data_IF_957420427870
#
_entry.id   IF_957420427870
#
_cell.length_a   1.000
_cell.length_b   1.000
_cell.length_c   1.000
_cell.angle_alpha   90.00
_cell.angle_beta   90.00
_cell.angle_gamma   90.00
#
_symmetry.space_group_name_H-M   'P 1'
#
loop_
_entity.id
_entity.type
_entity.pdbx_description
1 polymer ?
#
# COMPACT_ATOMS: atom_id res chain seq x y z
N UNK A 1 21.39 7.51 21.82
CA UNK A 1 20.64 7.56 20.31
C UNK A 1 20.62 6.62 19.06
N UNK A 2 20.26 5.24 19.65
CA UNK A 2 20.40 4.47 18.30
C UNK A 2 19.24 4.39 17.20
N UNK A 3 20.06 5.43 16.12
CA UNK A 3 19.34 5.43 14.38
C UNK A 3 20.00 4.12 14.12
N UNK A 4 19.92 2.88 14.39
CA UNK A 4 19.95 1.63 13.45
C UNK A 4 18.93 1.29 12.67
N UNK A 5 19.28 1.83 11.71
CA UNK A 5 18.03 1.06 10.31
C UNK A 5 18.17 -0.23 10.08
N UNK A 6 18.43 -0.88 11.10
CA UNK A 6 17.94 -2.43 11.34
C UNK A 6 16.89 -2.79 10.33
N UNK A 7 16.85 -3.19 8.83
CA UNK A 7 16.21 -3.53 8.24
C UNK A 7 16.15 -5.08 8.76
N UNK A 8 15.01 -5.72 9.10
CA UNK A 8 14.31 -7.37 9.64
C UNK A 8 13.29 -8.03 8.78
N UNK A 9 14.00 -8.69 8.37
CA UNK A 9 12.81 -9.72 7.68
C UNK A 9 12.69 -11.14 8.74
N UNK A 10 10.87 -11.25 9.11
CA UNK A 10 11.08 -12.40 9.76
C UNK A 10 10.08 -13.26 8.96
N UNK A 11 10.66 -14.48 8.78
CA UNK A 11 10.29 -15.45 8.09
C UNK A 11 9.38 -16.23 8.96
N UNK A 12 8.24 -16.66 8.21
CA UNK A 12 7.28 -18.04 9.06
C UNK A 12 7.35 -18.59 8.22
N UNK A 13 7.84 -20.29 8.48
CA UNK A 13 7.89 -21.31 7.82
C UNK A 13 7.44 -22.37 8.46
N UNK A 14 7.09 -23.97 7.51
CA UNK A 14 6.93 -25.18 8.21
C UNK A 14 5.60 -25.29 8.64
N UNK A 15 4.79 -25.85 9.30
CA UNK A 15 3.47 -25.95 9.83
C UNK A 15 2.59 -25.13 10.68
N UNK A 16 3.07 -23.85 10.67
CA UNK A 16 2.68 -22.71 11.43
C UNK A 16 1.34 -22.52 11.21
N UNK A 17 0.27 -22.20 11.86
CA UNK A 17 -1.05 -21.95 11.45
C UNK A 17 -1.66 -20.91 12.10
N UNK A 18 -1.19 -20.12 13.16
CA UNK A 18 -1.14 -18.94 13.72
C UNK A 18 0.06 -18.50 14.36
N UNK A 19 -0.24 -16.88 14.45
CA UNK A 19 1.62 -16.30 14.45
C UNK A 19 0.51 -14.83 15.39
N UNK A 20 0.94 -14.20 16.50
CA UNK A 20 0.37 -13.82 17.23
C UNK A 20 1.70 -12.45 16.83
N UNK A 21 1.05 -10.94 16.67
CA UNK A 21 2.17 -10.43 16.77
C UNK A 21 1.43 -9.13 18.11
N UNK A 22 1.99 -9.19 19.17
CA UNK A 22 1.76 -8.19 20.37
C UNK A 22 2.85 -7.18 20.08
N UNK A 23 2.26 -5.93 19.71
CA UNK A 23 3.12 -5.06 19.22
C UNK A 23 3.19 -4.08 20.80
N UNK A 24 1.96 -4.27 21.72
CA UNK A 24 2.29 -3.02 22.77
C UNK A 24 2.16 -1.45 22.49
N UNK A 25 1.97 -0.95 21.53
CA UNK A 25 1.74 -0.12 21.12
C UNK A 25 3.15 1.07 20.26
N UNK A 26 3.92 -0.17 19.85
CA UNK A 26 5.39 0.43 19.25
C UNK A 26 4.99 0.11 18.01
N UNK A 27 5.89 0.75 17.12
CA UNK A 27 6.22 1.37 15.85
C UNK A 27 7.17 0.30 15.36
N UNK A 28 7.21 -0.48 14.80
CA UNK A 28 8.37 -1.54 14.10
C UNK A 28 8.83 -0.83 12.33
N UNK A 29 9.99 -0.17 12.19
CA UNK A 29 10.20 0.32 10.97
C UNK A 29 10.69 -0.52 10.08
N UNK A 30 11.20 -0.33 8.89
CA UNK A 30 12.16 -0.92 8.41
C UNK A 30 12.00 -2.31 8.65
N UNK A 31 10.54 -3.21 8.81
CA UNK A 31 10.01 -4.79 8.78
C UNK A 31 9.61 -5.35 7.25
N UNK A 32 10.28 -6.21 7.13
CA UNK A 32 9.06 -7.41 6.59
C UNK A 32 8.54 -8.64 7.25
N UNK A 33 7.24 -8.93 6.89
CA UNK A 33 7.35 -10.68 7.42
C UNK A 33 6.86 -11.33 5.99
N UNK A 34 7.33 -11.99 6.12
CA UNK A 34 7.49 -13.35 5.18
C UNK A 34 6.81 -14.40 5.51
N UNK A 35 5.91 -14.91 4.99
CA UNK A 35 5.24 -16.09 5.26
C UNK A 35 4.55 -17.02 4.39
N UNK A 36 5.44 -18.14 4.74
CA UNK A 36 6.00 -19.07 3.48
C UNK A 36 5.49 -20.71 4.34
N UNK A 37 3.84 -21.18 4.47
CA UNK A 37 3.70 -22.10 5.64
C UNK A 37 3.22 -23.16 4.75
N UNK A 38 3.24 -24.50 4.83
CA UNK A 38 2.94 -25.90 3.88
C UNK A 38 0.81 -25.88 4.57
N UNK A 39 0.29 -24.94 5.13
CA UNK A 39 -1.15 -24.71 5.47
C UNK A 39 -1.20 -23.64 4.30
N UNK A 40 -3.15 -24.61 4.51
CA UNK A 40 -3.61 -23.43 2.59
C UNK A 40 -3.67 -22.24 3.59
N UNK A 41 -4.21 -22.80 4.95
CA UNK A 41 -4.56 -21.36 5.54
C UNK A 41 -3.81 -20.69 6.96
N UNK A 42 -3.68 -19.95 6.67
CA UNK A 42 -2.39 -18.93 7.78
C UNK A 42 -3.55 -17.83 8.37
N UNK A 43 -3.55 -17.98 9.97
CA UNK A 43 -3.94 -16.69 10.67
C UNK A 43 -2.69 -15.75 11.38
N UNK A 44 -2.88 -14.67 11.18
CA UNK A 44 -1.84 -13.26 11.78
C UNK A 44 -3.07 -12.46 12.58
N UNK A 45 -2.33 -12.82 14.09
CA UNK A 45 -3.27 -12.26 15.02
C UNK A 45 -2.73 -10.45 15.27
N UNK A 46 -2.82 -9.44 15.09
CA UNK A 46 -2.52 -8.55 15.70
C UNK A 46 -2.69 -7.65 16.53
N UNK A 47 -1.91 -7.28 17.06
CA UNK A 47 -2.57 -6.58 18.83
C UNK A 47 -1.42 -5.47 19.00
N UNK A 48 -2.35 -3.90 19.12
CA UNK A 48 -1.50 -2.90 19.50
C UNK A 48 -0.33 -2.57 18.54
N UNK A 49 -0.05 -2.93 17.58
CA UNK A 49 1.48 -3.05 16.19
C UNK A 49 1.05 -2.10 15.34
N UNK A 50 2.07 -1.34 14.77
CA UNK A 50 2.30 -0.35 13.94
C UNK A 50 3.60 -1.13 12.94
N UNK A 51 3.15 -1.62 11.76
CA UNK A 51 4.78 -2.23 11.09
C UNK A 51 4.71 -1.34 9.60
N UNK A 52 5.72 -0.69 9.57
CA UNK A 52 6.27 -0.05 8.25
C UNK A 52 7.40 -1.03 7.40
N UNK A 53 6.88 -1.04 6.27
CA UNK A 53 7.97 -1.82 5.78
C UNK A 53 9.49 -1.23 4.49
N UNK A 54 10.14 -2.18 5.21
CA UNK A 54 11.38 -1.59 4.24
C UNK A 54 11.04 -1.08 2.56
N UNK A 55 11.65 -0.31 2.60
CA UNK A 55 12.35 0.12 0.87
C UNK A 55 11.91 -0.47 -0.22
N UNK A 56 10.88 -0.75 -1.50
CA UNK A 56 10.87 -1.97 -1.93
C UNK A 56 10.22 -3.41 -1.71
N UNK A 57 10.21 -3.52 -0.55
CA UNK A 57 9.12 -4.65 0.18
C UNK A 57 7.81 -4.50 0.28
N UNK A 58 7.09 -5.38 0.09
CA UNK A 58 5.63 -5.68 1.16
C UNK A 58 5.86 -5.71 2.57
N UNK A 59 5.20 -5.04 3.40
CA UNK A 59 5.23 -4.94 5.49
C UNK A 59 4.46 -6.72 5.46
N UNK A 60 3.72 -7.39 4.66
CA UNK A 60 3.26 -8.54 5.19
C UNK A 60 3.09 -9.60 3.51
N UNK A 61 3.41 -10.53 3.22
CA UNK A 61 3.72 -11.39 1.90
C UNK A 61 3.56 -12.86 2.88
N UNK A 62 2.33 -12.82 1.84
CA UNK A 62 1.78 -14.62 2.31
C UNK A 62 1.96 -15.43 0.82
N UNK A 63 2.88 -16.31 0.58
CA UNK A 63 2.86 -17.37 -0.63
C UNK A 63 1.99 -18.78 -0.72
N UNK A 64 1.44 -18.96 0.49
CA UNK A 64 0.69 -19.49 0.75
C UNK A 64 -0.31 -19.91 -0.40
N UNK A 65 -1.01 -20.95 -1.53
CA UNK A 65 -2.26 -20.92 -2.10
C UNK A 65 -3.44 -20.86 -1.43
N UNK A 66 -3.81 -21.12 -0.07
CA UNK A 66 -4.66 -20.67 0.58
C UNK A 66 -5.02 -19.21 1.27
N UNK A 67 -5.55 -19.12 2.48
CA UNK A 67 -5.73 -17.68 3.05
C UNK A 67 -5.34 -17.05 3.59
N UNK A 68 -4.59 -16.11 3.95
CA UNK A 68 -4.25 -15.44 5.12
C UNK A 68 -5.37 -14.77 5.79
N UNK A 69 -5.69 -14.99 6.84
CA UNK A 69 -6.54 -14.16 7.77
C UNK A 69 -5.72 -12.98 8.87
N UNK A 70 -5.40 -12.02 8.83
CA UNK A 70 -5.95 -10.99 9.67
C UNK A 70 -6.95 -10.48 10.36
N UNK A 71 -6.24 -11.27 12.05
CA UNK A 71 -7.50 -10.87 12.82
C UNK A 71 -6.90 -10.00 13.55
N UNK A 72 -7.02 -8.58 13.35
CA UNK A 72 -6.98 -7.31 13.80
C UNK A 72 -7.82 -7.20 15.42
N UNK A 73 -6.54 -7.10 16.31
CA UNK A 73 -7.40 -6.58 17.64
C UNK A 73 -6.71 -5.71 18.11
N UNK A 74 -7.55 -4.39 18.72
CA UNK A 74 -6.53 -2.97 19.72
C UNK A 74 -6.52 -2.07 17.87
N UNK A 75 -5.63 -1.49 18.23
CA UNK A 75 -5.37 -0.58 17.00
C UNK A 75 -4.49 -0.76 16.48
N UNK A 76 -4.42 -1.33 14.70
CA UNK A 76 -2.88 -1.47 13.94
C UNK A 76 -2.88 -0.85 12.69
N UNK A 77 -1.49 -0.64 13.02
CA UNK A 77 -1.30 -0.14 11.63
C UNK A 77 -0.44 -1.18 10.43
N UNK A 78 -0.50 -0.73 9.19
CA UNK A 78 0.38 -1.39 8.27
C UNK A 78 0.86 -1.01 7.03
N UNK A 79 1.89 -0.34 7.03
CA UNK A 79 2.89 0.11 5.77
C UNK A 79 3.15 -0.43 4.68
N UNK A 80 2.96 -0.26 3.53
CA UNK A 80 4.37 -1.00 2.76
C UNK A 80 5.17 0.03 2.50
N UNK A 81 6.51 -1.00 1.83
CA UNK A 81 7.36 0.20 1.60
C UNK A 81 7.71 0.86 0.89
N UNK A 82 8.25 1.93 0.40
CA UNK A 82 8.62 2.89 -0.62
C UNK A 82 8.61 2.07 -1.50
N UNK A 83 8.09 2.90 -3.08
CA UNK A 83 8.46 1.86 -4.38
C UNK A 83 9.31 2.59 -4.87
N UNK A 84 10.61 2.13 -4.86
CA UNK A 84 12.14 2.86 -5.53
C UNK A 84 12.36 2.31 -6.87
N UNK A 85 11.62 1.06 -7.57
CA UNK A 85 12.11 1.29 -8.88
C UNK A 85 10.22 0.92 -9.36
N UNK A 86 10.43 1.17 -11.14
CA UNK A 86 9.25 0.89 -11.57
C UNK A 86 8.37 -0.21 -11.84
N UNK A 87 9.52 -1.38 -11.86
CA UNK A 87 9.02 -2.71 -11.98
C UNK A 87 8.89 -3.03 -10.64
N UNK A 88 8.67 -2.56 -10.02
CA UNK A 88 8.48 -3.65 -8.47
C UNK A 88 7.66 -2.89 -7.64
N UNK A 89 6.11 -2.84 -7.84
CA UNK A 89 4.80 -2.36 -7.29
C UNK A 89 4.70 -3.28 -5.77
N UNK A 90 5.35 -2.31 -4.84
CA UNK A 90 4.87 -2.69 -3.49
C UNK A 90 3.37 -2.85 -2.89
N UNK A 91 3.09 -3.58 -1.77
CA UNK A 91 2.19 -3.73 -1.33
C UNK A 91 2.04 -3.49 0.38
N UNK A 92 1.17 -2.85 1.22
CA UNK A 92 1.52 -3.20 2.48
C UNK A 92 1.27 -4.50 2.84
N UNK A 93 0.35 -5.52 2.43
CA UNK A 93 -0.27 -6.80 1.85
C UNK A 93 -0.51 -7.37 0.64
N UNK A 94 0.19 -8.35 0.84
CA UNK A 94 0.37 -9.23 -0.54
C UNK A 94 0.23 -10.37 -0.05
N UNK A 95 -0.81 -11.43 -0.78
CA UNK A 95 -1.32 -12.77 -0.64
C UNK A 95 -2.27 -13.38 -2.15
N UNK A 96 -2.77 -14.45 -2.15
CA UNK A 96 -3.74 -14.97 -3.07
C UNK A 96 -4.87 -14.96 -2.53
N UNK A 97 -5.24 -14.97 -1.48
CA UNK A 97 -6.22 -14.84 -0.40
C UNK A 97 -6.14 -14.16 0.25
N UNK A 98 -6.90 -13.36 0.94
CA UNK A 98 -7.24 -12.21 2.18
C UNK A 98 -8.51 -12.31 2.61
N UNK A 99 -8.62 -12.26 3.75
CA UNK A 99 -9.32 -12.34 4.73
C UNK A 99 -9.05 -11.07 6.36
N UNK A 100 -9.63 -10.14 6.41
CA UNK A 100 -9.52 -9.22 7.23
C UNK A 100 -11.01 -9.26 8.55
N UNK A 101 -10.77 -9.56 9.39
CA UNK A 101 -11.25 -9.66 10.47
C UNK A 101 -10.99 -9.08 11.97
N UNK A 102 -11.73 -9.62 13.30
CA UNK A 102 -11.75 -8.95 14.55
C UNK A 102 -12.77 -7.75 14.16
N UNK A 103 -12.18 -7.00 15.79
CA UNK A 103 -12.99 -5.80 16.09
C UNK A 103 -11.78 -4.62 16.25
N UNK A 104 -10.92 -4.99 16.26
CA UNK A 104 -9.67 -3.67 16.55
C UNK A 104 -9.61 -3.01 15.32
N UNK A 105 -9.32 -1.60 15.40
CA UNK A 105 -9.13 -1.05 14.08
C UNK A 105 -7.95 -0.97 13.58
N UNK A 106 -7.76 -0.72 12.44
CA UNK A 106 -6.81 -1.67 11.03
C UNK A 106 -6.50 -0.39 10.25
N UNK A 107 -5.24 0.54 10.35
CA UNK A 107 -5.23 0.76 9.17
C UNK A 107 -3.62 0.79 8.15
N UNK A 108 -4.60 0.20 6.48
CA UNK A 108 -3.36 0.07 5.84
C UNK A 108 -3.18 0.85 4.63
N UNK A 109 -1.74 0.97 4.34
CA UNK A 109 -1.31 1.98 3.64
C UNK A 109 -0.15 1.52 2.73
N UNK A 110 -0.67 1.37 1.26
CA UNK A 110 0.92 1.23 0.18
C UNK A 110 1.67 2.72 0.25
N UNK A 111 2.74 1.65 0.08
CA UNK A 111 3.79 2.61 0.49
C UNK A 111 4.12 3.83 -1.08
N UNK A 112 5.06 4.98 -0.49
CA UNK A 112 4.69 6.44 -1.32
C UNK A 112 6.02 6.04 -2.40
N UNK A 113 5.66 6.30 -3.79
CA UNK A 113 6.57 6.58 -5.05
C UNK A 113 7.76 7.52 -3.96
N UNK A 114 8.93 7.02 -4.69
CA UNK A 114 10.43 7.78 -4.12
C UNK A 114 9.75 8.86 -5.53
N UNK A 115 10.54 10.28 -4.77
CA UNK A 115 10.69 11.60 -5.30
C UNK A 115 12.30 11.22 -6.24
N UNK A 116 11.98 12.22 -7.59
CA UNK A 116 13.32 12.01 -8.53
C UNK A 116 13.67 13.42 -8.41
N UNK A 117 14.51 13.39 -9.11
CA UNK A 117 15.50 14.72 -10.08
C UNK A 117 15.09 14.69 -11.16
N UNK A 118 14.94 16.26 -11.81
CA UNK A 118 14.68 16.36 -12.96
C UNK A 118 15.20 14.98 -14.18
N UNK A 119 14.16 15.04 -15.14
CA UNK A 119 14.34 14.50 -16.69
C UNK A 119 13.80 12.57 -16.25
N UNK A 120 13.02 12.11 -15.17
CA UNK A 120 12.73 10.98 -15.07
C UNK A 120 11.35 11.12 -14.54
N UNK A 121 10.08 10.63 -14.82
CA UNK A 121 9.20 9.89 -14.50
C UNK A 121 8.66 9.93 -13.46
N UNK A 122 8.29 10.32 -12.30
CA UNK A 122 8.88 9.55 -10.73
C UNK A 122 7.65 8.48 -10.59
N UNK A 123 8.06 7.57 -9.61
CA UNK A 123 7.68 6.38 -9.18
C UNK A 123 5.93 5.97 -8.65
N UNK A 124 5.56 4.97 -9.05
CA UNK A 124 4.08 4.89 -8.61
C UNK A 124 3.79 4.62 -7.07
N UNK A 125 2.76 4.88 -6.44
CA UNK A 125 2.58 4.93 -4.98
C UNK A 125 2.08 3.12 -5.18
N UNK A 126 2.42 2.29 -4.03
CA UNK A 126 2.49 1.29 -3.86
C UNK A 126 0.78 0.57 -3.50
N UNK A 127 0.31 -0.42 -3.64
CA UNK A 127 -0.75 -0.79 -3.55
C UNK A 127 -1.48 -1.26 -1.47
N UNK A 128 -2.24 -0.82 -1.23
CA UNK A 128 -2.94 -1.22 0.28
C UNK A 128 -2.62 -2.44 0.44
N UNK A 129 -3.84 -3.02 -0.16
CA UNK A 129 -3.62 -4.53 -0.63
C UNK A 129 -3.46 -5.36 -2.03
N UNK A 130 -2.62 -5.93 -2.29
CA UNK A 130 -2.35 -6.87 -3.54
C UNK A 130 -2.80 -8.00 -3.19
N UNK A 131 -4.15 -8.67 -3.91
CA UNK A 131 -4.43 -10.23 -3.53
C UNK A 131 -5.03 -10.50 -5.28
N UNK A 132 -5.83 -12.02 -5.21
CA UNK A 132 -6.53 -12.65 -6.33
C UNK A 132 -8.03 -12.15 -5.55
N UNK A 133 -8.10 -12.68 -4.05
CA UNK A 133 -9.78 -12.52 -3.30
C UNK A 133 -9.65 -11.94 -2.25
N UNK A 134 -10.14 -10.78 -1.83
CA UNK A 134 -10.11 -9.96 -0.51
C UNK A 134 -12.07 -10.19 -0.22
N UNK A 135 -11.91 -10.82 1.02
CA UNK A 135 -13.11 -10.19 2.17
C UNK A 135 -12.24 -9.44 3.64
N UNK A 136 -13.47 -8.49 3.49
CA UNK A 136 -13.46 -7.21 4.60
C UNK A 136 -14.48 -8.00 5.24
N UNK A 137 -14.27 -7.93 6.33
CA UNK A 137 -15.12 -8.44 7.50
C UNK A 137 -15.27 -7.92 8.80
N UNK A 138 -13.75 -6.87 9.12
CA UNK A 138 -13.65 -6.20 10.20
C UNK A 138 -14.45 -4.69 9.78
N UNK A 139 -15.19 -4.07 10.62
CA UNK A 139 -16.21 -2.18 10.33
C UNK A 139 -14.97 -1.84 10.41
N UNK A 140 -13.89 -1.38 10.93
CA UNK A 140 -12.64 -0.77 11.74
C UNK A 140 -11.53 -0.65 10.54
N UNK A 141 -11.95 -1.07 9.46
CA UNK A 141 -10.95 -1.32 8.53
C UNK A 141 -10.83 -0.02 7.47
N UNK A 142 -9.61 0.75 7.52
CA UNK A 142 -9.35 2.04 6.64
C UNK A 142 -8.30 1.51 5.64
N UNK A 143 -8.11 1.58 4.12
CA UNK A 143 -7.44 0.77 3.32
C UNK A 143 -6.93 2.11 2.47
N UNK A 144 -5.98 2.66 2.47
CA UNK A 144 -5.13 3.60 1.49
C UNK A 144 -4.23 3.05 0.29
N UNK A 145 -3.81 3.51 -0.69
CA UNK A 145 -2.77 3.33 -1.94
C UNK A 145 -1.90 4.21 -1.39
N UNK A 146 -0.87 4.18 -2.02
CA UNK A 146 0.21 4.92 -1.65
C UNK A 146 0.26 6.00 -2.52
N UNK A 147 1.50 7.15 -2.07
CA UNK A 147 1.35 8.72 -3.10
C UNK A 147 1.93 7.98 -4.23
N UNK A 148 1.84 8.72 -5.26
CA UNK A 148 3.24 8.67 -6.24
C UNK A 148 4.28 9.89 -6.20
N UNK A 149 5.18 9.12 -6.22
CA UNK A 149 6.56 10.30 -6.29
C UNK A 149 6.45 11.72 -7.04
N UNK A 150 6.74 12.60 -6.26
CA UNK A 150 6.81 13.80 -6.58
C UNK A 150 8.57 14.39 -7.42
N UNK A 151 8.57 14.90 -8.41
CA UNK A 151 9.91 15.82 -9.22
C UNK A 151 10.22 16.98 -8.72
N UNK A 152 11.60 16.86 -8.43
CA UNK A 152 12.21 18.19 -7.77
C UNK A 152 12.33 18.84 -8.02
N UNK A 153 13.23 19.23 -9.44
CA UNK A 153 13.97 19.71 -10.31
C UNK A 153 13.22 19.83 -11.90
N UNK A 154 13.39 20.88 -12.51
CA UNK A 154 13.55 20.67 -14.26
C UNK A 154 12.30 21.55 -14.83
N UNK A 155 12.56 21.85 -15.99
CA UNK A 155 11.02 22.84 -16.45
C UNK A 155 9.27 22.02 -16.40
N UNK A 156 8.27 22.74 -16.57
CA UNK A 156 6.88 22.60 -16.18
C UNK A 156 6.75 20.89 -16.32
N UNK A 157 6.30 20.23 -15.61
CA UNK A 157 5.70 18.49 -16.09
C UNK A 157 4.32 18.32 -15.28
N UNK A 158 4.15 17.17 -16.10
CA UNK A 158 2.70 16.80 -15.83
C UNK A 158 2.41 16.40 -14.36
N UNK A 159 1.29 16.44 -13.69
CA UNK A 159 1.26 15.66 -12.10
C UNK A 159 1.32 14.54 -12.54
N UNK A 160 1.19 13.47 -12.16
CA UNK A 160 0.73 12.36 -11.82
C UNK A 160 -1.06 11.81 -11.37
N UNK A 161 -1.51 11.32 -12.25
CA UNK A 161 -2.98 10.41 -11.43
C UNK A 161 -3.24 9.78 -10.28
N UNK A 162 -4.57 10.68 -9.94
CA UNK A 162 -4.97 9.43 -8.64
C UNK A 162 -5.27 8.40 -8.77
N UNK A 163 -5.58 7.22 -8.11
CA UNK A 163 -5.46 6.08 -8.45
C UNK A 163 -6.93 5.33 -7.82
N UNK A 164 -7.72 4.19 -8.25
CA UNK A 164 -8.81 3.94 -7.50
C UNK A 164 -8.51 3.74 -6.29
N UNK A 165 -10.02 3.56 -5.38
CA UNK A 165 -10.21 2.81 -4.52
C UNK A 165 -9.61 1.16 -4.61
N UNK A 166 -10.49 0.74 -5.11
CA UNK A 166 -10.41 -0.38 -5.95
C UNK A 166 -10.22 -1.08 -7.28
N UNK A 167 -9.57 -2.18 -7.61
CA UNK A 167 -9.99 -2.46 -9.01
C UNK A 167 -10.08 -3.88 -9.33
N UNK A 168 -10.68 -4.37 -10.39
CA UNK A 168 -11.30 -6.04 -10.62
C UNK A 168 -10.43 -6.27 -11.64
N UNK A 169 -9.74 -5.67 -12.46
CA UNK A 169 -8.73 -6.20 -13.47
C UNK A 169 -7.55 -5.14 -13.48
N UNK A 170 -6.66 -5.68 -13.74
CA UNK A 170 -4.74 -5.38 -13.49
C UNK A 170 -5.23 -3.85 -14.74
N UNK A 171 -4.82 -2.77 -14.17
CA UNK A 171 -4.23 -1.82 -14.73
C UNK A 171 -5.40 -0.70 -15.42
N UNK A 172 -5.35 0.54 -14.79
CA UNK A 172 -5.85 1.37 -15.34
C UNK A 172 -7.07 2.13 -15.58
N UNK A 173 -7.63 2.35 -14.29
CA UNK A 173 -8.96 3.45 -13.81
C UNK A 173 -8.62 4.42 -13.20
N UNK A 174 -7.92 5.16 -13.40
CA UNK A 174 -7.82 6.49 -12.34
C UNK A 174 -9.07 7.29 -12.81
N UNK A 175 -9.59 7.32 -11.57
CA UNK A 175 -10.97 8.06 -11.20
C UNK A 175 -10.66 9.36 -10.89
N UNK A 176 -9.19 9.33 -10.88
CA UNK A 176 -8.43 11.28 -10.10
C UNK A 176 -8.70 11.72 -11.76
N UNK A 177 -8.94 13.54 -11.00
CA UNK A 177 -8.85 14.70 -12.17
C UNK A 177 -7.81 14.87 -12.54
N UNK A 178 -7.64 15.16 -14.39
CA UNK A 178 -6.54 14.83 -14.52
C UNK A 178 -5.77 16.64 -14.06
N UNK A 179 -4.23 16.31 -13.80
CA UNK A 179 -3.30 17.43 -13.72
C UNK A 179 -3.07 18.08 -15.16
N UNK A 180 -2.92 19.23 -15.12
CA UNK A 180 -2.67 20.24 -15.98
C UNK A 180 -1.41 19.95 -16.84
N UNK A 181 -1.28 19.78 -18.00
CA UNK A 181 -0.16 19.38 -18.79
C UNK A 181 0.94 21.06 -18.74
N UNK A 182 2.05 20.20 -18.26
CA UNK A 182 3.36 20.44 -18.49
C UNK A 182 4.21 20.30 -19.53
N UNK A 183 4.81 20.96 -20.63
CA UNK A 183 5.16 20.31 -21.93
C UNK A 183 6.48 19.59 -21.34
N UNK A 184 7.41 20.32 -20.64
CA UNK A 184 8.94 20.30 -21.12
C UNK A 184 9.65 19.30 -19.48
N UNK A 185 8.74 19.38 -18.48
CA UNK A 185 9.39 18.62 -17.62
C UNK A 185 9.09 17.22 -16.94
N UNK A 186 9.73 16.78 -15.72
CA UNK A 186 9.38 15.58 -15.68
C UNK A 186 7.73 15.37 -15.03
N UNK A 187 6.98 14.33 -15.39
CA UNK A 187 6.07 13.61 -15.32
C UNK A 187 6.01 12.89 -13.30
N UNK A 188 5.26 13.76 -12.83
CA UNK A 188 5.15 12.92 -11.48
C UNK A 188 4.43 11.77 -11.16
N UNK A 189 4.82 11.10 -10.19
CA UNK A 189 4.04 9.30 -9.93
C UNK A 189 2.76 9.39 -9.86
N UNK A 190 2.12 8.61 -10.84
CA UNK A 190 0.98 7.73 -9.86
C UNK A 190 0.40 7.25 -8.74
N UNK A 191 -0.75 7.97 -8.39
CA UNK A 191 -1.01 7.10 -6.86
C UNK A 191 -0.65 5.44 -6.90
N UNK A 192 -1.16 5.03 -5.99
CA UNK A 192 -1.22 3.43 -5.47
C UNK A 192 -2.25 3.10 -5.26
N UNK A 193 -3.03 2.15 -6.13
CA UNK A 193 -4.47 1.58 -5.51
C UNK A 193 -4.86 0.94 -3.90
N UNK A 194 -5.82 1.34 -3.41
CA UNK A 194 -6.43 0.68 -2.20
C UNK A 194 -6.21 -0.78 -2.19
N UNK A 195 -7.60 -1.37 -2.74
CA UNK A 195 -7.29 -2.65 -2.95
C UNK A 195 -7.46 -3.01 -4.42
N UNK A 196 -6.22 -3.94 -5.08
CA UNK A 196 -5.87 -4.31 -6.02
C UNK A 196 -6.73 -6.11 -6.23
N UNK A 197 -7.76 -6.02 -6.89
CA UNK A 197 -7.86 -7.86 -6.62
C UNK A 197 -8.92 -8.08 -7.41
N UNK A 198 -8.87 -9.62 -7.56
CA UNK A 198 -10.05 -10.08 -9.21
C UNK A 198 -11.13 -10.10 -8.53
N UNK A 199 -11.39 -9.99 -7.35
CA UNK A 199 -12.99 -10.70 -6.50
C UNK A 199 -12.67 -9.62 -4.73
N UNK A 200 -13.95 -8.87 -4.62
CA UNK A 200 -13.77 -8.38 -3.03
C UNK A 200 -15.27 -8.32 -2.45
N UNK A 201 -15.21 -9.24 -1.75
CA UNK A 201 -16.42 -8.95 -0.58
C UNK A 201 -16.45 -8.56 0.64
N UNK A 202 -17.52 -7.52 0.20
CA UNK A 202 -17.18 -6.65 1.53
C UNK A 202 -18.66 -6.81 2.80
N UNK A 203 -18.34 -7.49 3.72
CA UNK A 203 -19.26 -7.81 4.72
C UNK A 203 -19.39 -6.75 6.01
N UNK A 204 -18.47 -5.85 6.35
CA UNK A 204 -18.56 -4.77 7.10
C UNK A 204 -18.85 -3.33 6.59
N UNK A 205 -18.95 -2.70 7.33
CA UNK A 205 -18.41 -1.00 6.41
C UNK A 205 -17.15 -1.16 6.69
N UNK A 206 -16.70 -0.35 5.97
CA UNK A 206 -14.82 -0.24 5.40
C UNK A 206 -14.75 1.08 4.28
N UNK A 207 -13.79 1.81 5.15
CA UNK A 207 -12.99 3.10 3.80
C UNK A 207 -11.80 2.56 3.20
N UNK A 208 -12.30 2.99 2.37
CA UNK A 208 -11.22 2.52 0.85
C UNK A 208 -11.19 3.43 0.25
N UNK A 209 -9.73 3.77 -0.42
CA UNK A 209 -9.09 4.69 -1.00
C UNK A 209 -8.04 5.01 -1.80
N UNK A 210 -7.86 5.48 -2.79
CA UNK A 210 -6.71 5.12 -3.91
C UNK A 210 -5.71 6.37 -3.18
N UNK A 211 -4.36 6.37 -3.82
CA UNK A 211 -3.38 7.60 -3.69
C UNK A 211 -3.25 8.34 -4.34
N UNK A 212 -2.98 9.20 -4.41
CA UNK A 212 -2.66 10.61 -4.73
C UNK A 212 -1.37 10.59 -5.90
N UNK A 213 -1.75 11.15 -6.77
CA UNK A 213 -0.42 11.16 -7.56
C UNK A 213 0.23 12.19 -7.19
N UNK A 214 1.30 11.98 -7.47
CA UNK A 214 2.37 13.15 -7.27
C UNK A 214 2.75 14.34 -8.00
N UNK A 215 3.23 15.23 -7.95
CA UNK A 215 3.24 16.70 -8.39
C UNK A 215 4.54 16.26 -9.71
N UNK A 216 4.41 16.70 -10.66
CA UNK A 216 5.36 17.10 -11.58
C UNK A 216 6.31 18.37 -11.47
N UNK A 217 7.53 18.69 -11.91
CA UNK A 217 8.74 19.66 -12.25
C UNK A 217 7.94 20.71 -12.13
N UNK A 218 8.26 21.87 -11.41
CA UNK A 218 7.87 23.28 -11.13
C UNK A 218 8.48 24.22 -12.62
N UNK A 219 8.15 24.30 -13.64
CA UNK A 219 8.44 25.45 -14.16
C UNK A 219 6.97 25.82 -15.22
N UNK A 220 6.88 26.97 -14.17
CA UNK A 220 4.91 27.89 -14.75
C UNK A 220 4.33 27.26 -14.04
N UNK A 221 3.22 27.82 -13.57
CA UNK A 221 1.98 27.36 -13.37
C UNK A 221 1.26 25.98 -13.80
N UNK A 222 1.11 25.21 -12.71
CA UNK A 222 0.53 23.75 -13.04
C UNK A 222 -0.09 23.53 -11.58
N UNK A 223 -1.02 23.51 -12.24
CA UNK A 223 -2.63 23.71 -11.56
C UNK A 223 -2.89 22.99 -10.29
N UNK A 224 -3.40 22.84 -9.51
CA UNK A 224 -3.39 21.90 -8.16
C UNK A 224 -3.87 20.30 -8.58
N UNK A 225 -3.38 19.55 -8.08
CA UNK A 225 -3.67 17.87 -8.34
C UNK A 225 -5.00 17.48 -7.68
N UNK A 226 -5.82 16.90 -8.55
CA UNK A 226 -7.03 16.16 -8.22
C UNK A 226 -7.47 15.80 -7.16
N UNK A 227 -8.24 15.99 -6.36
CA UNK A 227 -8.98 15.26 -5.29
C UNK A 227 -9.29 13.82 -5.16
N UNK A 228 -8.91 12.75 -4.52
CA UNK A 228 -9.09 11.40 -4.76
C UNK A 228 -10.47 11.24 -4.42
N UNK A 229 -10.91 9.98 -5.10
CA UNK A 229 -12.34 9.46 -5.45
C UNK A 229 -12.63 8.61 -4.09
N UNK A 230 -13.34 8.76 -3.40
CA UNK A 230 -14.35 8.56 -2.43
C UNK A 230 -15.46 7.38 -2.84
N UNK A 231 -15.44 6.71 -2.05
CA UNK A 231 -16.59 5.04 -2.34
C UNK A 231 -17.32 5.04 -0.64
N UNK A 232 -18.82 5.72 -1.02
CA UNK A 232 -18.94 5.36 0.37
C UNK A 232 -20.30 4.00 0.34
#
# INVERSE_FOLDING_TARGET
MFSDDRKICLTVTGNSRNVFLLGANRSFDNICILINTNNDDFTLHLYNISLTAMDSFNAIQYEGSGTLKIVSNGVNSITGGKVSNYSLITSAIRSNNLEINGDGKIDIRGGNGIDYPANRVANKGGYGIFAEYVKLANPNTSIYGGRGGHCKDGPAGVDGYNSSPYTISNQYRSNGGHGAQGQDGCAGGLGGIGVSASSIEVVASVYIVGGQGGNGSNGGNGGNGGKGSDIL
#
